data_IF_614589207230
#
_entry.id   IF_614589207230
#
_cell.length_a   1.000
_cell.length_b   1.000
_cell.length_c   1.000
_cell.angle_alpha   90.00
_cell.angle_beta   90.00
_cell.angle_gamma   90.00
#
_symmetry.space_group_name_H-M   'P 1'
#
loop_
_entity.id
_entity.type
_entity.pdbx_description
1 polymer ?
#
# COMPACT_ATOMS: atom_id res chain seq x y z
N UNK A 1 -3.48 67.40 4.30
CA UNK A 1 -3.89 66.53 3.31
C UNK A 1 -2.49 65.74 3.51
N UNK A 2 -1.95 65.26 3.87
CA UNK A 2 -0.60 64.30 3.85
C UNK A 2 -0.67 62.95 4.12
N UNK A 3 -1.33 62.76 5.06
CA UNK A 3 -1.57 61.21 5.91
C UNK A 3 -2.27 60.07 5.29
N UNK A 4 -3.01 60.70 4.34
CA UNK A 4 -3.77 59.53 3.48
C UNK A 4 -3.08 58.63 2.98
N UNK A 5 -2.25 58.74 1.72
CA UNK A 5 -1.28 58.69 0.89
C UNK A 5 -0.39 57.56 1.69
N UNK A 6 -0.12 57.36 2.41
CA UNK A 6 1.03 56.75 3.39
C UNK A 6 -0.01 55.15 3.69
N UNK A 7 -1.31 55.45 4.30
CA UNK A 7 -2.13 54.25 4.70
C UNK A 7 -2.50 53.00 3.54
N UNK A 8 -2.76 53.51 2.09
CA UNK A 8 -2.86 52.88 0.80
C UNK A 8 -1.50 51.83 0.37
N UNK A 9 -0.19 52.97 0.36
CA UNK A 9 1.06 52.12 -0.08
C UNK A 9 1.14 51.04 1.12
N UNK A 10 0.70 50.73 2.26
CA UNK A 10 0.95 49.44 3.60
C UNK A 10 0.20 48.78 3.41
N UNK A 11 -1.12 49.25 3.02
CA UNK A 11 -2.23 48.04 2.08
C UNK A 11 -1.58 47.26 1.42
N UNK A 12 -1.38 47.97 0.55
CA UNK A 12 -0.73 47.18 -0.69
C UNK A 12 0.47 46.39 -0.73
N UNK A 13 1.50 46.77 0.04
CA UNK A 13 2.96 46.31 0.44
C UNK A 13 2.47 45.22 1.26
N UNK A 14 1.37 44.78 2.22
CA UNK A 14 1.16 43.47 2.92
C UNK A 14 -0.02 42.30 1.85
N UNK A 15 -0.54 42.93 0.87
CA UNK A 15 -0.86 42.14 -0.41
C UNK A 15 -0.30 41.31 -1.16
N UNK A 16 0.97 41.77 -1.21
CA UNK A 16 2.41 41.28 -1.60
C UNK A 16 3.14 40.26 -1.13
N UNK A 17 3.15 40.43 -0.15
CA UNK A 17 3.84 39.02 1.37
C UNK A 17 2.58 38.29 1.42
N UNK A 18 1.92 37.65 0.77
CA UNK A 18 0.89 37.07 0.87
C UNK A 18 0.60 35.76 0.00
N UNK A 19 1.40 35.93 -1.05
CA UNK A 19 2.32 34.90 -1.96
C UNK A 19 2.64 34.30 -0.97
N UNK A 20 1.86 33.07 0.14
CA UNK A 20 1.79 31.79 0.16
C UNK A 20 1.99 31.25 -1.19
N UNK A 21 3.65 31.17 -1.65
CA UNK A 21 3.38 30.21 -2.73
C UNK A 21 3.26 29.08 -2.43
N UNK A 22 2.56 28.51 -3.34
CA UNK A 22 1.72 26.73 -2.60
C UNK A 22 2.81 25.95 -4.03
N UNK A 23 3.52 24.84 -2.77
CA UNK A 23 4.69 24.52 -2.87
C UNK A 23 4.16 23.82 -4.82
N UNK A 24 5.13 23.89 -6.01
CA UNK A 24 4.36 23.23 -7.22
C UNK A 24 5.56 22.36 -7.58
N UNK A 25 4.38 21.00 -7.14
CA UNK A 25 5.08 19.44 -7.40
C UNK A 25 4.46 19.63 -9.05
N UNK A 26 5.72 19.55 -9.86
CA UNK A 26 5.80 18.89 -11.19
C UNK A 26 6.34 17.18 -11.47
N UNK A 27 5.40 16.70 -12.25
CA UNK A 27 5.74 15.21 -12.74
C UNK A 27 5.91 15.43 -13.85
N UNK A 28 7.30 14.98 -14.38
CA UNK A 28 7.49 14.85 -15.62
C UNK A 28 8.61 13.55 -16.22
N UNK A 29 8.00 12.61 -16.75
CA UNK A 29 8.98 11.30 -17.72
C UNK A 29 9.23 10.81 -15.88
N UNK A 30 8.40 10.45 -15.09
CA UNK A 30 8.88 9.91 -14.12
C UNK A 30 9.47 10.68 -13.19
N UNK A 31 9.92 11.57 -12.93
CA UNK A 31 10.77 12.66 -12.23
C UNK A 31 9.60 13.56 -11.24
N UNK A 32 10.03 13.99 -10.02
CA UNK A 32 9.40 14.35 -9.03
C UNK A 32 10.20 15.85 -9.27
N UNK A 33 9.72 17.03 -9.79
CA UNK A 33 10.14 17.81 -8.74
C UNK A 33 9.02 18.88 -7.97
N UNK A 34 9.67 19.79 -7.12
CA UNK A 34 9.78 20.37 -6.26
C UNK A 34 10.06 21.52 -6.14
N UNK A 35 9.12 22.72 -6.30
CA UNK A 35 9.97 23.87 -6.88
C UNK A 35 10.81 24.02 -7.38
N UNK A 36 11.13 23.32 -8.51
CA UNK A 36 11.83 23.13 -9.77
C UNK A 36 12.84 22.29 -9.58
N UNK A 37 13.61 21.66 -7.71
CA UNK A 37 14.20 21.00 -7.58
C UNK A 37 13.55 19.36 -7.85
N UNK A 38 14.78 18.53 -8.10
CA UNK A 38 14.07 17.28 -8.14
C UNK A 38 14.67 16.85 -6.64
N UNK A 39 13.28 15.98 -6.41
CA UNK A 39 13.36 15.46 -5.10
C UNK A 39 13.35 13.77 -5.13
N UNK A 40 12.64 13.27 -6.18
CA UNK A 40 12.39 11.75 -6.37
C UNK A 40 11.98 11.15 -7.74
N UNK A 41 12.54 9.88 -7.63
CA UNK A 41 11.77 9.34 -8.92
C UNK A 41 10.30 8.61 -8.82
N UNK A 42 9.86 8.85 -10.12
CA UNK A 42 8.86 7.12 -9.73
C UNK A 42 8.45 6.44 -10.75
N UNK A 43 8.49 5.19 -10.69
CA UNK A 43 8.43 4.16 -11.74
C UNK A 43 6.82 3.76 -11.68
N UNK A 44 5.67 3.65 -12.96
CA UNK A 44 4.82 3.23 -12.74
C UNK A 44 5.03 1.63 -13.03
N UNK A 45 4.20 1.08 -11.77
CA UNK A 45 3.83 -0.41 -12.68
C UNK A 45 2.71 -1.20 -13.40
N UNK A 46 1.98 -0.36 -13.51
CA UNK A 46 0.65 -0.74 -14.38
C UNK A 46 0.04 0.08 -15.01
N UNK A 47 -0.19 0.01 -16.17
CA UNK A 47 -0.95 0.05 -17.45
C UNK A 47 -2.71 0.88 -17.31
N UNK A 48 -3.51 0.23 -16.32
CA UNK A 48 -4.01 0.76 -16.27
C UNK A 48 -5.13 2.15 -15.86
N UNK A 49 -5.96 2.55 -16.87
CA UNK A 49 -5.94 4.02 -16.94
C UNK A 49 -6.35 5.22 -15.57
N UNK A 50 -6.62 4.89 -14.80
CA UNK A 50 -6.63 5.79 -13.41
C UNK A 50 -6.05 5.88 -12.64
N UNK A 51 -6.02 4.25 -11.95
CA UNK A 51 -5.93 3.67 -10.84
C UNK A 51 -4.38 2.92 -11.03
N UNK A 52 -3.34 3.07 -10.57
CA UNK A 52 -1.66 2.69 -10.77
C UNK A 52 -1.24 2.36 -9.71
N UNK A 53 -0.66 0.71 -9.40
CA UNK A 53 0.67 0.86 -8.97
C UNK A 53 1.85 1.84 -8.92
N UNK A 54 2.80 2.17 -8.26
CA UNK A 54 3.42 3.07 -8.16
C UNK A 54 4.25 2.97 -7.16
N UNK A 55 5.76 2.87 -7.76
CA UNK A 55 6.94 3.14 -6.55
C UNK A 55 7.71 4.36 -6.86
N UNK A 56 7.59 4.84 -5.52
CA UNK A 56 8.71 5.90 -5.39
C UNK A 56 10.20 6.02 -4.82
N UNK A 57 10.52 6.02 -5.35
CA UNK A 57 12.34 6.26 -5.10
C UNK A 57 13.02 7.53 -4.62
N UNK A 58 14.33 7.30 -4.52
CA UNK A 58 15.17 8.31 -3.68
C UNK A 58 15.81 8.50 -5.28
N UNK A 59 16.84 9.61 -5.01
CA UNK A 59 18.00 9.74 -6.55
C UNK A 59 18.65 8.90 -6.60
N UNK A 60 18.75 7.86 -5.68
CA UNK A 60 20.11 7.01 -5.73
C UNK A 60 19.50 5.85 -5.94
N UNK A 61 18.01 5.63 -6.24
CA UNK A 61 17.28 4.60 -6.66
C UNK A 61 16.94 3.60 -5.56
N UNK A 62 17.48 3.77 -4.57
CA UNK A 62 16.46 2.90 -3.59
C UNK A 62 15.05 3.75 -3.24
N UNK A 63 14.38 2.52 -3.20
CA UNK A 63 12.69 2.29 -2.91
C UNK A 63 12.31 2.98 -1.65
N UNK A 64 11.49 3.90 -1.34
CA UNK A 64 11.02 4.78 -0.25
C UNK A 64 9.64 4.69 -0.03
N UNK A 65 8.56 4.55 -1.09
CA UNK A 65 7.20 4.33 -0.74
C UNK A 65 6.79 3.48 -2.45
N UNK A 66 5.72 2.66 -1.88
CA UNK A 66 5.60 1.73 -2.95
C UNK A 66 3.88 1.83 -2.61
N UNK A 67 3.36 2.34 -3.54
CA UNK A 67 1.87 2.39 -3.90
C UNK A 67 1.21 1.41 -4.31
N UNK A 68 -0.02 1.03 -3.85
CA UNK A 68 -0.67 -0.63 -4.42
C UNK A 68 -2.05 -0.12 -4.56
N UNK A 69 -2.46 -0.37 -6.03
CA UNK A 69 -4.15 -0.22 -6.03
C UNK A 69 -4.98 -1.48 -5.56
N UNK A 70 -5.52 -1.93 -4.86
CA UNK A 70 -6.65 -2.85 -4.53
C UNK A 70 -7.99 -2.68 -4.52
N UNK A 71 -8.76 -3.59 -5.19
CA UNK A 71 -9.57 -3.60 -4.87
C UNK A 71 -10.84 -4.35 -3.96
N UNK A 72 -11.95 -4.17 -3.05
CA UNK A 72 -12.72 -4.64 -2.93
C UNK A 72 -14.26 -4.27 -2.34
N UNK A 73 -15.29 -5.64 -1.86
CA UNK A 73 -16.50 -5.40 -2.76
C UNK A 73 -17.29 -4.78 -1.13
N UNK A 74 -18.27 -3.95 -1.58
CA UNK A 74 -18.88 -3.36 -1.18
C UNK A 74 -20.40 -3.25 -1.30
N UNK A 75 -21.53 -3.45 -0.30
CA UNK A 75 -22.85 -3.48 -0.40
C UNK A 75 -23.27 -2.28 -0.71
N UNK A 76 -23.61 -1.37 -1.64
CA UNK A 76 -24.39 -0.15 -1.80
C UNK A 76 -25.75 -0.27 -2.45
N UNK A 77 -26.61 0.79 -2.01
CA UNK A 77 -27.96 1.32 -2.19
C UNK A 77 -27.76 1.68 -3.78
N UNK A 78 -28.78 1.03 -4.73
CA UNK A 78 -28.40 1.43 -6.27
C UNK A 78 -29.43 2.61 -6.18
N UNK A 79 -29.16 3.76 -6.35
CA UNK A 79 -29.76 5.09 -5.96
C UNK A 79 -31.43 4.79 -7.15
N UNK A 80 -31.47 4.18 -8.46
CA UNK A 80 -32.31 4.02 -9.01
C UNK A 80 -33.19 3.19 -8.77
N UNK A 81 -32.20 1.83 -8.71
CA UNK A 81 -33.72 0.65 -8.40
C UNK A 81 -33.56 0.71 -7.13
N UNK A 82 -33.21 1.15 -6.09
CA UNK A 82 -33.30 0.91 -4.13
C UNK A 82 -32.53 -0.68 -4.32
N UNK A 83 -32.09 -1.33 -4.56
CA UNK A 83 -31.89 -2.75 -4.11
C UNK A 83 -30.20 -2.32 -4.02
N UNK A 84 -30.11 -3.37 -2.92
CA UNK A 84 -28.67 -3.45 -2.17
C UNK A 84 -27.88 -4.24 -3.21
N UNK A 85 -26.60 -4.07 -3.90
CA UNK A 85 -26.16 -4.16 -4.86
C UNK A 85 -24.83 -4.64 -4.28
N UNK A 86 -24.07 -5.37 -4.93
CA UNK A 86 -22.54 -6.01 -4.26
C UNK A 86 -21.87 -5.19 -5.80
N UNK A 87 -21.06 -4.01 -5.61
CA UNK A 87 -19.86 -3.28 -6.33
C UNK A 87 -18.69 -3.60 -5.73
N UNK A 88 -17.77 -3.64 -7.13
CA UNK A 88 -16.45 -3.43 -6.26
C UNK A 88 -15.62 -1.95 -6.85
N UNK A 89 -15.52 -1.77 -5.17
CA UNK A 89 -14.54 -0.17 -5.25
C UNK A 89 -13.17 -1.10 -5.73
N UNK A 90 -12.45 0.86 -5.24
CA UNK A 90 -11.07 0.46 -5.79
C UNK A 90 -10.59 1.47 -4.65
N UNK A 91 -9.34 0.93 -3.57
CA UNK A 91 -8.56 1.31 -2.90
C UNK A 91 -7.14 1.91 -2.90
N UNK A 92 -6.34 2.33 -2.32
CA UNK A 92 -4.75 2.38 -2.27
C UNK A 92 -4.50 2.33 -1.12
N UNK A 93 -3.30 1.32 -1.10
CA UNK A 93 -2.24 0.80 0.15
C UNK A 93 -1.14 1.91 -0.24
N UNK A 94 -0.66 2.18 0.93
CA UNK A 94 0.44 2.82 0.33
C UNK A 94 1.92 2.41 1.91
N UNK A 95 2.74 2.15 1.41
CA UNK A 95 3.80 1.36 2.56
C UNK A 95 4.70 2.18 2.59
N UNK A 96 5.38 2.75 3.73
CA UNK A 96 6.74 2.98 3.78
C UNK A 96 7.86 2.20 4.04
N UNK A 97 8.70 2.00 2.88
CA UNK A 97 9.63 0.33 3.51
C UNK A 97 10.68 1.23 4.68
N UNK A 98 10.86 1.91 4.98
CA UNK A 98 12.17 2.38 5.94
C UNK A 98 11.31 2.32 7.38
N UNK A 99 10.26 1.80 8.08
CA UNK A 99 9.76 1.17 8.75
C UNK A 99 8.56 0.54 8.64
N UNK A 100 7.99 0.60 7.72
CA UNK A 100 6.75 -0.85 7.73
C UNK A 100 5.44 -0.02 7.75
N UNK A 101 5.31 0.98 7.96
CA UNK A 101 4.05 1.95 8.09
C UNK A 101 3.28 1.73 7.23
N UNK A 102 1.83 1.64 7.18
CA UNK A 102 1.04 1.69 6.20
C UNK A 102 -0.23 2.52 6.39
N UNK A 103 -0.64 3.15 5.04
CA UNK A 103 -2.00 4.02 5.56
C UNK A 103 -2.19 3.62 4.20
N UNK A 104 -4.34 3.16 4.50
CA UNK A 104 -5.08 2.69 3.56
C UNK A 104 -5.78 4.47 2.89
N UNK A 105 -6.11 3.89 1.64
CA UNK A 105 -7.11 4.90 1.21
C UNK A 105 -8.15 4.36 0.73
N UNK A 106 -9.57 4.11 1.31
CA UNK A 106 -10.67 2.90 0.69
C UNK A 106 -10.98 4.08 -0.62
N UNK A 107 -11.08 5.18 -0.60
CA UNK A 107 -11.44 5.96 -1.79
C UNK A 107 -10.15 5.82 -2.41
N UNK A 108 -10.80 5.39 -3.70
CA UNK A 108 -9.24 5.17 -4.87
C UNK A 108 -8.87 7.03 -5.21
N UNK A 109 -8.00 7.25 -5.40
CA UNK A 109 -6.81 8.58 -5.21
C UNK A 109 -5.88 8.65 -6.90
N UNK A 110 -6.57 9.78 -7.12
CA UNK A 110 -5.51 9.87 -8.81
C UNK A 110 -4.06 9.53 -8.05
N UNK A 111 -2.54 9.06 -9.16
CA UNK A 111 -1.49 9.03 -8.88
C UNK A 111 -1.20 10.69 -8.29
N UNK A 112 -1.66 11.08 -9.06
CA UNK A 112 -1.04 12.56 -9.10
C UNK A 112 -1.66 13.36 -7.29
N UNK A 113 -2.66 12.94 -7.34
CA UNK A 113 -3.13 13.09 -5.51
C UNK A 113 -2.53 12.57 -4.51
N UNK A 114 -2.03 11.54 -4.64
CA UNK A 114 -0.73 10.66 -3.80
C UNK A 114 0.28 10.91 -3.58
N UNK A 115 0.73 11.34 -4.66
CA UNK A 115 1.93 12.09 -4.89
C UNK A 115 2.46 13.75 -3.92
N UNK A 116 1.09 14.54 -4.74
CA UNK A 116 0.67 15.53 -3.75
C UNK A 116 0.75 15.72 -2.40
N UNK A 117 0.46 14.27 -2.11
CA UNK A 117 0.49 14.18 -0.58
C UNK A 117 1.83 13.75 -0.07
N UNK A 118 2.49 13.02 -0.18
CA UNK A 118 4.26 12.51 0.06
C UNK A 118 5.05 14.03 0.36
N UNK A 119 4.77 14.67 -0.98
CA UNK A 119 5.48 15.98 -1.11
C UNK A 119 4.95 17.05 0.11
N UNK A 120 3.59 17.72 -0.07
CA UNK A 120 2.80 18.38 1.02
C UNK A 120 3.44 18.28 2.25
N UNK A 121 3.34 16.92 2.61
CA UNK A 121 3.54 16.52 4.03
C UNK A 121 5.09 16.62 4.09
N UNK A 122 6.42 16.27 3.22
CA UNK A 122 7.24 16.68 3.39
C UNK A 122 8.07 14.96 3.99
N UNK A 123 7.83 13.96 3.39
CA UNK A 123 8.02 12.59 3.89
C UNK A 123 9.38 12.34 3.11
N UNK A 124 9.62 12.95 2.25
CA UNK A 124 11.02 12.91 1.76
C UNK A 124 11.51 14.03 2.21
N UNK A 125 13.05 14.29 2.61
CA UNK A 125 13.46 15.23 2.98
C UNK A 125 14.95 14.71 2.92
N UNK A 126 16.23 15.26 2.42
CA UNK A 126 17.50 14.99 2.19
C UNK A 126 17.21 13.70 1.55
N UNK A 127 17.25 13.13 0.61
CA UNK A 127 16.98 11.67 -0.20
C UNK A 127 16.58 10.69 0.51
N UNK A 128 15.58 10.81 1.79
CA UNK A 128 15.08 9.85 2.92
C UNK A 128 13.40 10.08 3.54
N UNK A 129 13.08 8.98 4.38
CA UNK A 129 11.85 9.36 4.83
C UNK A 129 12.08 9.84 5.87
N UNK A 130 11.55 11.17 6.43
CA UNK A 130 11.23 11.45 7.67
C UNK A 130 10.33 10.52 8.59
N UNK A 131 10.96 9.55 9.25
CA UNK A 131 10.57 8.66 10.44
C UNK A 131 9.29 9.82 11.02
N UNK A 132 9.44 10.65 11.72
CA UNK A 132 8.54 12.12 12.60
C UNK A 132 7.57 12.34 11.10
N UNK A 133 7.64 12.58 10.71
CA UNK A 133 6.59 13.11 9.04
C UNK A 133 5.96 12.09 9.06
N UNK A 134 6.64 10.68 8.63
CA UNK A 134 5.61 9.67 8.14
C UNK A 134 4.53 8.74 9.62
N UNK A 135 5.17 9.11 10.92
CA UNK A 135 4.79 9.05 11.55
C UNK A 135 3.26 9.77 11.86
N UNK A 136 2.83 10.67 11.89
CA UNK A 136 2.03 12.13 11.91
C UNK A 136 0.81 11.89 10.77
N UNK A 137 2.14 11.70 9.64
CA UNK A 137 0.77 11.33 8.22
C UNK A 137 0.10 9.84 8.38
N UNK A 138 0.83 9.13 9.21
CA UNK A 138 0.03 7.93 9.35
C UNK A 138 -1.03 8.27 10.42
N UNK A 139 -0.86 9.24 11.64
CA UNK A 139 -1.97 9.17 12.74
C UNK A 139 -3.49 10.00 12.26
N UNK A 140 -2.55 11.12 10.64
CA UNK A 140 -3.55 11.62 10.15
C UNK A 140 -4.36 11.12 9.62
N UNK A 141 -4.24 10.38 8.45
CA UNK A 141 -4.81 9.32 7.41
C UNK A 141 -5.38 8.44 7.60
N UNK A 142 -4.65 7.50 9.17
CA UNK A 142 -5.56 6.53 9.07
C UNK A 142 -6.92 6.36 10.82
N UNK A 143 -6.80 8.10 10.32
CA UNK A 143 -8.28 8.44 11.32
C UNK A 143 -9.59 8.27 11.09
N UNK A 144 -9.62 7.03 9.99
CA UNK A 144 -11.05 6.33 9.47
C UNK A 144 -11.15 5.10 8.90
N UNK A 145 -10.82 4.26 9.83
CA UNK A 145 -10.98 3.16 9.42
C UNK A 145 -12.37 2.56 8.76
N UNK A 146 -12.72 2.33 8.09
CA UNK A 146 -14.14 1.70 7.73
C UNK A 146 -14.64 0.97 8.35
N UNK A 147 -15.20 0.67 9.20
CA UNK A 147 -15.59 -0.65 9.99
C UNK A 147 -15.47 -1.91 9.22
N UNK A 148 -14.88 -2.10 8.06
CA UNK A 148 -14.06 -3.41 7.97
C UNK A 148 -12.73 -3.19 9.10
N UNK A 149 -12.96 -4.63 10.02
CA UNK A 149 -12.36 -4.95 11.19
C UNK A 149 -10.68 -3.53 11.15
N UNK A 150 -10.40 -3.87 12.83
CA UNK A 150 -9.02 -3.56 12.84
C UNK A 150 -8.13 -4.54 12.39
N UNK A 151 -6.94 -4.37 11.70
CA UNK A 151 -5.93 -5.07 11.64
C UNK A 151 -5.64 -5.21 13.39
N UNK A 152 -6.84 -6.34 13.49
CA UNK A 152 -6.82 -7.03 15.05
C UNK A 152 -5.76 -8.27 14.89
N UNK A 153 -4.84 -8.47 15.18
CA UNK A 153 -4.26 -10.20 15.61
C UNK A 153 -5.42 -10.61 15.53
N UNK A 154 -6.36 -10.54 15.34
CA UNK A 154 -7.32 -11.69 15.56
C UNK A 154 -7.99 -12.66 14.53
N UNK A 155 -6.16 -13.77 14.37
CA UNK A 155 -6.04 -14.85 15.13
C UNK A 155 -4.47 -14.72 15.63
N UNK A 156 -5.63 -15.13 17.22
CA UNK A 156 -4.55 -15.31 17.83
C UNK A 156 -3.53 -15.61 17.96
N UNK A 157 -2.14 -14.83 17.95
CA UNK A 157 -0.60 -15.16 17.59
C UNK A 157 -0.61 -15.56 16.53
N UNK A 158 -1.00 -15.92 14.90
CA UNK A 158 -0.08 -16.31 14.40
C UNK A 158 1.15 -15.99 14.22
N UNK A 159 1.65 -17.46 13.87
CA UNK A 159 3.16 -17.63 15.01
C UNK A 159 3.63 -18.49 13.74
N UNK A 160 4.44 -18.45 13.06
CA UNK A 160 5.40 -19.51 12.22
C UNK A 160 6.71 -20.59 13.13
N UNK A 161 6.36 -21.46 13.03
CA UNK A 161 8.01 -22.30 14.15
C UNK A 161 8.04 -23.05 13.31
N UNK A 162 9.69 -23.43 13.25
CA UNK A 162 9.87 -25.11 12.84
C UNK A 162 8.93 -25.47 11.41
N UNK A 163 9.10 -25.02 10.28
CA UNK A 163 7.71 -25.08 9.11
C UNK A 163 6.19 -25.42 9.48
N UNK A 164 5.66 -24.91 10.84
CA UNK A 164 4.67 -25.31 11.31
C UNK A 164 3.40 -23.77 11.63
N UNK A 165 2.52 -23.49 11.15
CA UNK A 165 1.77 -22.47 11.27
C UNK A 165 0.97 -22.98 12.87
N UNK A 166 0.83 -21.73 13.49
CA UNK A 166 0.43 -21.75 14.81
C UNK A 166 -0.81 -20.59 15.07
N UNK A 167 -1.67 -20.88 15.65
CA UNK A 167 -2.35 -20.01 16.49
C UNK A 167 -2.74 -20.35 17.91
N UNK A 168 -1.90 -19.21 18.40
CA UNK A 168 -1.36 -18.92 19.92
C UNK A 168 -0.29 -20.38 20.24
N UNK A 169 -1.17 -21.59 20.83
CA UNK A 169 -0.25 -22.75 21.03
C UNK A 169 -0.58 -24.20 20.02
N UNK A 170 -1.25 -23.78 19.22
CA UNK A 170 -1.94 -25.09 18.49
C UNK A 170 -1.18 -25.13 16.96
N UNK A 171 -0.51 -26.13 16.87
CA UNK A 171 -0.72 -26.22 15.00
C UNK A 171 -2.03 -26.09 14.24
N UNK A 172 -1.83 -25.67 13.24
CA UNK A 172 -3.01 -25.63 12.28
C UNK A 172 -2.43 -26.18 10.58
N UNK A 173 -1.43 -25.97 11.02
CA UNK A 173 -0.67 -26.40 9.74
C UNK A 173 0.34 -26.36 9.54
N UNK A 174 1.23 -27.30 8.33
CA UNK A 174 2.19 -26.79 7.85
C UNK A 174 2.94 -26.38 6.53
N UNK A 175 3.98 -26.08 6.13
CA UNK A 175 4.04 -25.56 5.16
C UNK A 175 5.54 -26.03 4.91
N UNK A 176 6.05 -26.03 3.22
CA UNK A 176 7.12 -26.19 3.43
C UNK A 176 7.37 -25.10 1.51
N UNK A 177 8.75 -24.87 1.46
CA UNK A 177 9.39 -23.78 1.10
C UNK A 177 10.24 -24.32 -0.08
N UNK A 178 10.21 -23.71 -1.29
CA UNK A 178 11.14 -24.04 -2.60
C UNK A 178 11.53 -22.67 -3.57
N UNK A 179 12.61 -22.84 -4.10
CA UNK A 179 12.56 -21.82 -4.97
C UNK A 179 12.74 -22.84 -6.93
N UNK A 180 11.87 -22.10 -7.76
CA UNK A 180 11.77 -22.61 -8.75
C UNK A 180 12.15 -21.68 -9.52
N UNK A 181 13.00 -22.63 -10.89
CA UNK A 181 13.53 -21.60 -11.79
C UNK A 181 12.88 -21.92 -13.14
N UNK A 182 12.38 -20.93 -13.87
CA UNK A 182 11.74 -21.12 -15.07
C UNK A 182 12.78 -20.62 -16.20
N UNK A 183 12.96 -20.94 -17.21
CA UNK A 183 13.78 -19.97 -18.24
C UNK A 183 14.61 -18.75 -18.10
N UNK A 184 14.49 -18.07 -17.31
CA UNK A 184 14.93 -16.81 -16.44
C UNK A 184 14.56 -16.03 -15.65
N UNK A 185 13.35 -16.93 -14.93
CA UNK A 185 13.03 -16.65 -13.52
C UNK A 185 12.78 -16.70 -12.69
N UNK A 186 13.50 -16.65 -11.25
CA UNK A 186 12.92 -17.28 -10.34
C UNK A 186 11.87 -17.02 -9.32
N UNK A 187 11.47 -18.37 -8.74
CA UNK A 187 10.10 -18.15 -8.08
C UNK A 187 9.80 -18.84 -6.31
N UNK A 188 10.21 -17.99 -5.21
CA UNK A 188 9.58 -18.58 -4.41
C UNK A 188 8.00 -19.54 -4.10
N UNK A 189 8.41 -20.32 -3.93
CA UNK A 189 6.93 -21.36 -3.74
C UNK A 189 6.94 -21.60 -2.51
N UNK A 190 5.66 -21.45 -2.07
CA UNK A 190 5.22 -21.99 -0.58
C UNK A 190 3.95 -23.20 -0.81
N UNK A 191 4.13 -24.19 0.17
CA UNK A 191 3.28 -25.56 -0.20
C UNK A 191 2.78 -25.18 1.02
N UNK A 192 1.28 -25.28 1.58
CA UNK A 192 0.95 -25.10 2.61
C UNK A 192 -0.14 -26.80 2.87
N UNK A 193 -0.48 -27.26 3.57
CA UNK A 193 -0.98 -28.61 4.28
C UNK A 193 -1.47 -28.89 5.18
N UNK A 194 -2.58 -29.23 5.79
CA UNK A 194 -3.45 -29.98 6.74
C UNK A 194 -2.61 -30.47 7.96
N UNK A 195 -2.92 -30.84 9.17
CA UNK A 195 -2.61 -31.57 10.10
C UNK A 195 -2.58 -32.75 9.33
N UNK A 196 -3.54 -33.45 8.59
CA UNK A 196 -4.04 -34.56 7.78
C UNK A 196 -3.14 -34.70 6.63
N UNK A 197 -1.86 -33.71 6.15
CA UNK A 197 -0.97 -33.70 5.07
C UNK A 197 -1.64 -33.43 4.20
N UNK A 198 -2.96 -33.21 3.47
CA UNK A 198 -3.27 -32.91 2.73
C UNK A 198 -2.72 -31.17 2.17
N UNK A 199 -2.37 -31.06 1.00
CA UNK A 199 -2.05 -30.18 0.36
C UNK A 199 -3.12 -28.95 0.59
N UNK A 200 -3.39 -28.00 0.90
CA UNK A 200 -4.46 -26.85 1.12
C UNK A 200 -4.31 -25.96 0.02
N UNK A 201 -3.21 -25.20 -0.34
CA UNK A 201 -2.61 -24.21 -0.99
C UNK A 201 -1.32 -24.28 -1.71
N UNK A 202 -0.95 -23.47 -2.82
CA UNK A 202 0.16 -22.98 -2.95
C UNK A 202 0.04 -21.97 -3.58
N UNK A 203 1.47 -21.12 -2.54
CA UNK A 203 1.74 -19.89 -3.18
C UNK A 203 2.68 -19.17 -4.00
N UNK A 204 2.87 -18.49 -4.81
CA UNK A 204 3.97 -18.12 -5.81
C UNK A 204 4.21 -16.74 -5.75
N UNK A 205 5.65 -16.42 -5.55
CA UNK A 205 6.17 -15.02 -5.82
C UNK A 205 7.40 -15.45 -6.69
N UNK A 206 7.45 -13.99 -7.42
CA UNK A 206 8.78 -14.02 -8.06
C UNK A 206 9.61 -13.59 -7.29
N UNK A 207 11.18 -14.02 -6.99
CA UNK A 207 12.14 -13.36 -6.36
C UNK A 207 12.50 -11.98 -7.01
N UNK A 208 12.42 -12.22 -7.79
CA UNK A 208 13.39 -10.80 -8.51
C UNK A 208 12.38 -9.53 -8.58
N UNK A 209 10.98 -9.56 -8.76
CA UNK A 209 10.50 -8.50 -8.35
C UNK A 209 8.75 -8.88 -7.74
N UNK A 210 9.13 -8.92 -6.26
CA UNK A 210 8.23 -9.68 -5.78
C UNK A 210 6.91 -8.23 -5.55
N UNK A 211 5.77 -8.39 -6.70
CA UNK A 211 4.34 -7.89 -6.32
C UNK A 211 3.39 -8.84 -5.50
N UNK A 212 3.22 -10.03 -5.98
CA UNK A 212 1.76 -10.25 -5.56
C UNK A 212 2.31 -11.81 -5.53
N UNK A 213 1.97 -12.87 -4.27
CA UNK A 213 1.63 -14.14 -3.83
C UNK A 213 0.47 -14.21 -5.31
N UNK A 214 1.02 -15.05 -5.72
CA UNK A 214 -0.25 -15.53 -6.50
C UNK A 214 -0.64 -17.48 -5.75
N UNK A 215 -1.91 -17.28 -4.89
CA UNK A 215 -2.64 -18.42 -4.53
C UNK A 215 -3.58 -19.30 -4.83
N UNK A 216 -3.37 -20.47 -5.08
CA UNK A 216 -3.67 -21.46 -5.68
C UNK A 216 -4.37 -22.44 -4.65
N UNK A 217 -5.51 -22.85 -4.24
CA UNK A 217 -6.31 -23.31 -3.27
C UNK A 217 -6.80 -24.67 -4.05
N UNK A 218 -6.48 -25.88 -3.54
CA UNK A 218 -6.75 -27.22 -4.09
C UNK A 218 -8.08 -27.58 -3.49
N UNK A 219 -8.86 -26.89 -2.19
CA UNK A 219 -10.09 -27.36 -2.10
C UNK A 219 -11.34 -26.94 -3.35
N UNK A 220 -10.83 -25.48 -3.53
CA UNK A 220 -11.85 -25.25 -4.31
C UNK A 220 -11.37 -24.54 -5.85
N UNK A 221 -10.10 -25.33 -6.17
CA UNK A 221 -9.18 -24.91 -7.42
C UNK A 221 -9.44 -23.25 -7.61
N UNK A 222 -9.48 -23.05 -6.57
CA UNK A 222 -9.34 -21.35 -7.01
C UNK A 222 -7.88 -19.97 -7.01
N UNK A 223 -7.71 -19.83 -7.57
CA UNK A 223 -6.48 -18.60 -7.63
C UNK A 223 -6.93 -17.04 -6.84
N UNK A 224 -6.17 -16.91 -6.15
CA UNK A 224 -6.33 -15.17 -5.59
C UNK A 224 -5.10 -14.62 -5.62
N UNK A 225 -4.95 -13.50 -5.97
CA UNK A 225 -3.44 -12.60 -5.62
C UNK A 225 -3.39 -12.17 -4.65
N UNK A 226 -2.41 -12.23 -3.38
CA UNK A 226 -1.98 -11.02 -2.03
C UNK A 226 -1.14 -10.74 -2.36
N UNK A 227 -1.26 -9.32 -2.20
CA UNK A 227 0.10 -8.84 -2.01
C UNK A 227 1.34 -8.70 -1.19
N UNK A 228 2.17 -8.41 -2.11
CA UNK A 228 3.78 -9.24 -0.97
C UNK A 228 3.88 -8.11 0.01
N UNK A 229 3.73 -8.34 1.37
CA UNK A 229 4.63 -7.52 1.75
C UNK A 229 5.78 -7.97 2.19
N UNK A 230 7.06 -7.39 2.41
CA UNK A 230 8.79 -7.56 2.70
C UNK A 230 8.45 -7.79 4.06
N UNK A 231 8.35 -7.52 4.91
CA UNK A 231 8.39 -7.54 6.62
C UNK A 231 7.40 -8.44 7.08
N UNK A 232 6.37 -9.07 6.45
CA UNK A 232 5.58 -10.10 6.49
C UNK A 232 5.84 -11.48 6.07
N UNK A 233 6.13 -11.81 5.27
CA UNK A 233 6.78 -12.31 3.49
C UNK A 233 5.85 -13.49 3.55
N UNK A 234 5.46 -14.73 3.85
CA UNK A 234 4.53 -15.71 3.70
C UNK A 234 3.27 -15.31 4.49
N UNK A 235 3.81 -14.82 5.78
CA UNK A 235 2.79 -14.13 7.09
C UNK A 235 1.29 -14.26 6.43
N UNK A 236 1.54 -13.44 5.63
CA UNK A 236 0.20 -12.42 4.13
C UNK A 236 -0.54 -13.56 3.63
N UNK A 237 -0.09 -14.84 3.49
CA UNK A 237 -0.35 -16.12 2.79
C UNK A 237 -1.57 -17.19 3.46
N UNK A 238 -0.99 -17.12 5.23
CA UNK A 238 -1.48 -17.77 6.05
C UNK A 238 -2.51 -16.93 6.96
N UNK A 239 -1.92 -16.13 7.23
CA UNK A 239 -3.52 -15.11 7.60
C UNK A 239 -4.47 -15.17 6.60
N UNK A 240 -4.46 -15.06 5.75
CA UNK A 240 -5.53 -14.66 4.58
C UNK A 240 -5.73 -16.45 4.33
N UNK A 241 -5.55 -17.42 4.22
CA UNK A 241 -5.70 -18.65 4.46
C UNK A 241 -6.50 -19.05 5.46
N UNK A 242 -6.13 -18.92 6.82
CA UNK A 242 -6.80 -18.67 8.31
C UNK A 242 -8.13 -18.03 8.09
N UNK A 243 -8.23 -16.89 7.17
CA UNK A 243 -9.43 -15.56 7.59
C UNK A 243 -10.26 -16.34 6.57
N UNK A 244 -10.21 -17.25 5.35
CA UNK A 244 -10.95 -17.92 4.39
C UNK A 244 -11.76 -19.01 5.03
N UNK A 245 -10.89 -19.31 6.31
CA UNK A 245 -11.38 -20.98 6.83
C UNK A 245 -10.77 -22.37 6.09
N UNK A 246 -9.70 -22.04 5.60
CA UNK A 246 -8.98 -23.29 4.32
C UNK A 246 -8.38 -24.50 5.30
N UNK A 247 -7.76 -23.81 6.74
CA UNK A 247 -7.60 -25.07 7.47
C UNK A 247 -8.26 -25.60 8.56
N UNK A 248 -9.06 -26.20 7.85
CA UNK A 248 -10.38 -27.29 8.61
C UNK A 248 -9.78 -28.56 8.54
#
# INVERSE_FOLDING_TARGET
>A
MKTLKFRLTLILGILFCLNLQAQKIKEKKGIIKVDDVIVAKIERKTAYLIYNHFNVFNLEDKMLIRVVCYTYRVKEKNGKTGKIEEVTQYGHRMEFLENGEVVEFPQAKSKKSIVKMIFRNELISDNKLSSKKVLNFVERYNGWIPESEPVSSLLGDLVVSNNSILIGKEIIGKFTERIVSNESEQSKVVSVYSLDHEKIAEAMVSVENPIEWIVTTNVDKRESSILFVQSEEEMVVFNWLVKNEYFK
#
